data_IF_327401619230
#
_entry.id   IF_327401619230
#
_cell.length_a   1.000
_cell.length_b   1.000
_cell.length_c   1.000
_cell.angle_alpha   90.00
_cell.angle_beta   90.00
_cell.angle_gamma   90.00
#
_symmetry.space_group_name_H-M   'P 1'
#
loop_
_entity.id
_entity.type
_entity.pdbx_description
1 polymer ?
#
# COMPACT_ATOMS: atom_id res chain seq x y z
N UNK A 1 0.65 24.29 27.57
CA UNK A 1 1.15 23.63 26.35
C UNK A 1 -1.01 24.01 26.13
N UNK A 2 -1.31 24.59 24.72
CA UNK A 2 -2.63 24.40 24.67
C UNK A 2 -2.78 23.06 23.80
N UNK A 3 -4.18 22.47 24.35
CA UNK A 3 -4.94 21.82 23.21
C UNK A 3 -4.37 21.73 21.75
N UNK A 4 -4.50 23.05 21.51
CA UNK A 4 -3.86 23.18 19.70
C UNK A 4 -2.72 22.88 19.78
N UNK A 5 -1.51 23.30 20.79
CA UNK A 5 -0.27 23.07 20.41
C UNK A 5 0.29 21.69 20.30
N UNK A 6 -0.38 20.96 21.09
CA UNK A 6 -0.97 19.07 20.67
C UNK A 6 -0.71 18.70 19.85
N UNK A 7 -1.98 19.31 19.33
CA UNK A 7 -2.76 19.04 18.16
C UNK A 7 -1.43 18.57 16.46
N UNK A 8 -1.23 19.99 16.86
CA UNK A 8 -0.06 20.32 16.03
C UNK A 8 1.05 19.35 15.82
N UNK A 9 1.84 19.38 17.27
CA UNK A 9 2.82 18.14 17.34
C UNK A 9 2.61 16.77 17.20
N UNK A 10 1.33 16.50 17.24
CA UNK A 10 0.74 15.05 16.98
C UNK A 10 0.32 14.94 15.39
N UNK A 11 -0.15 15.66 14.75
CA UNK A 11 -0.09 16.06 12.88
C UNK A 11 1.07 16.01 12.46
N UNK A 12 2.59 16.93 12.92
CA UNK A 12 3.51 16.91 12.47
C UNK A 12 4.34 15.48 12.61
N UNK A 13 4.09 14.72 13.88
CA UNK A 13 4.79 13.50 13.88
C UNK A 13 3.96 12.89 13.15
N UNK A 14 2.59 12.37 13.41
CA UNK A 14 1.75 11.75 12.04
C UNK A 14 2.36 11.66 10.25
N UNK A 15 2.67 13.14 10.18
CA UNK A 15 3.20 13.61 8.34
C UNK A 15 4.11 12.90 9.03
N UNK A 16 5.10 12.96 9.48
CA UNK A 16 6.76 12.70 9.08
C UNK A 16 6.98 11.03 9.32
N UNK A 17 6.10 10.35 10.11
CA UNK A 17 6.22 8.89 10.01
C UNK A 17 5.05 8.55 9.06
N UNK A 18 4.07 8.87 8.51
CA UNK A 18 3.63 8.37 7.21
C UNK A 18 4.72 8.86 5.92
N UNK A 19 4.80 9.96 5.81
CA UNK A 19 5.94 10.03 4.44
C UNK A 19 7.20 9.01 4.98
N UNK A 20 8.07 8.74 5.88
CA UNK A 20 8.73 7.65 6.00
C UNK A 20 8.46 6.16 5.90
N UNK A 21 7.50 6.08 6.27
CA UNK A 21 7.09 4.90 5.51
C UNK A 21 6.44 4.58 4.40
N UNK A 22 6.06 5.52 3.87
CA UNK A 22 5.24 5.55 2.38
C UNK A 22 6.94 5.56 1.31
N UNK A 23 7.92 6.60 1.59
CA UNK A 23 9.09 6.33 1.06
C UNK A 23 9.64 5.36 0.94
N UNK A 24 10.11 4.07 2.67
CA UNK A 24 10.24 2.60 2.82
C UNK A 24 9.33 1.90 1.72
N UNK A 25 8.46 2.10 2.00
CA UNK A 25 7.52 1.18 0.55
C UNK A 25 7.63 1.48 -0.78
N UNK A 26 7.38 2.72 -0.80
CA UNK A 26 8.48 3.06 -2.76
C UNK A 26 9.31 2.65 -2.89
N UNK A 27 10.47 3.06 -2.13
CA UNK A 27 11.93 2.29 -1.94
C UNK A 27 11.76 0.34 -2.56
N UNK A 28 10.88 0.07 -1.80
CA UNK A 28 11.04 -1.27 -1.47
C UNK A 28 10.46 -1.86 -3.16
N UNK A 29 9.01 -0.95 -3.81
CA UNK A 29 8.74 -1.53 -4.89
C UNK A 29 9.91 -1.45 -5.68
N UNK A 30 10.27 -0.04 -5.76
CA UNK A 30 11.60 0.30 -6.57
C UNK A 30 12.63 -0.42 -6.92
N UNK A 31 12.98 -1.25 -5.66
CA UNK A 31 13.96 -2.29 -6.14
C UNK A 31 13.56 -3.92 -6.52
N UNK A 32 12.23 -4.05 -6.17
CA UNK A 32 11.69 -5.52 -5.99
C UNK A 32 11.34 -5.93 -7.74
N UNK A 33 12.49 -6.48 -7.97
CA UNK A 33 12.56 -6.77 -9.38
C UNK A 33 10.87 -7.88 -9.59
N UNK A 34 11.21 -8.96 -8.98
CA UNK A 34 10.04 -10.18 -8.49
C UNK A 34 9.07 -9.24 -8.60
N UNK A 35 8.37 -8.38 -7.43
CA UNK A 35 6.99 -7.90 -7.58
C UNK A 35 6.63 -7.34 -8.42
N UNK A 36 7.56 -6.39 -9.37
CA UNK A 36 7.26 -5.09 -10.66
C UNK A 36 6.77 -6.62 -11.59
N UNK A 37 7.45 -7.80 -11.76
CA UNK A 37 7.13 -8.53 -12.86
C UNK A 37 6.19 -9.06 -12.27
N UNK A 38 5.57 -9.81 -11.28
CA UNK A 38 4.70 -10.02 -10.74
C UNK A 38 3.04 -9.41 -11.21
N UNK A 39 3.29 -7.84 -10.89
CA UNK A 39 2.22 -6.80 -10.94
C UNK A 39 2.17 -6.57 -12.44
N UNK A 40 2.86 -6.23 -13.28
CA UNK A 40 3.04 -6.14 -14.56
C UNK A 40 3.26 -7.06 -15.80
N UNK A 41 3.85 -7.79 -15.01
CA UNK A 41 3.93 -9.57 -16.31
C UNK A 41 5.65 -9.58 -16.70
N UNK A 42 5.82 -10.65 -17.31
CA UNK A 42 7.35 -10.35 -17.84
C UNK A 42 7.95 -9.58 -18.76
N UNK A 43 9.23 -9.06 -18.36
CA UNK A 43 10.22 -7.97 -18.95
C UNK A 43 9.72 -6.19 -18.58
N UNK A 44 8.25 -6.24 -18.26
CA UNK A 44 7.82 -5.14 -18.10
C UNK A 44 8.45 -4.28 -16.84
N UNK A 45 9.27 -3.36 -16.50
CA UNK A 45 10.18 -2.87 -15.68
C UNK A 45 11.52 -3.32 -15.13
N UNK A 46 11.79 -4.55 -15.41
CA UNK A 46 13.01 -5.42 -14.62
C UNK A 46 14.03 -4.81 -14.90
N UNK A 47 14.08 -3.89 -14.98
CA UNK A 47 15.98 -2.58 -14.77
C UNK A 47 15.25 -1.31 -14.26
N UNK A 48 13.95 -1.07 -14.90
CA UNK A 48 13.68 0.30 -14.61
C UNK A 48 12.83 1.21 -13.54
N UNK A 49 13.78 2.14 -13.04
CA UNK A 49 12.62 2.80 -11.83
C UNK A 49 11.23 2.93 -12.51
N UNK A 50 10.04 2.57 -11.48
CA UNK A 50 8.46 3.29 -11.73
C UNK A 50 8.39 4.57 -11.23
N UNK A 51 7.67 5.25 -12.26
CA UNK A 51 7.56 6.68 -11.51
C UNK A 51 6.80 6.32 -11.00
N UNK A 52 5.94 8.02 -10.24
CA UNK A 52 4.68 7.42 -8.89
C UNK A 52 3.90 7.04 -9.21
N UNK A 53 3.09 7.72 -10.61
CA UNK A 53 1.55 6.55 -10.65
C UNK A 53 2.29 4.88 -10.65
N UNK A 54 2.98 4.94 -10.94
CA UNK A 54 3.25 2.98 -11.07
C UNK A 54 3.63 2.99 -10.03
N UNK A 55 3.99 3.33 -8.94
CA UNK A 55 4.56 2.89 -7.62
C UNK A 55 3.40 2.95 -6.93
N UNK A 56 2.36 4.14 -7.09
CA UNK A 56 1.10 4.36 -6.30
C UNK A 56 0.28 3.35 -6.32
N UNK A 57 -0.23 2.75 -8.02
CA UNK A 57 -0.90 1.56 -8.77
C UNK A 57 -0.36 0.07 -7.51
N UNK A 58 0.87 0.05 -7.54
CA UNK A 58 1.85 -1.30 -6.76
C UNK A 58 0.59 -0.86 -5.50
N UNK A 59 0.94 0.15 -4.80
CA UNK A 59 0.61 0.37 -3.51
C UNK A 59 -1.18 0.14 -2.99
N UNK A 60 -1.93 0.57 -4.31
CA UNK A 60 -3.39 -0.33 -3.89
C UNK A 60 -3.78 -1.10 -4.50
N UNK A 61 -3.06 -1.80 -5.61
CA UNK A 61 -3.18 -3.15 -5.81
C UNK A 61 -2.60 -3.93 -4.43
N UNK A 62 -1.66 -4.22 -4.27
CA UNK A 62 -1.37 -4.82 -2.85
C UNK A 62 -2.15 -4.51 -1.83
N UNK A 63 -2.82 -3.36 -1.78
CA UNK A 63 -4.00 -2.64 -0.55
C UNK A 63 -5.00 -3.62 -0.42
N UNK A 64 -5.60 -3.64 -1.91
CA UNK A 64 -6.80 -4.39 -1.92
C UNK A 64 -6.53 -6.02 -2.07
N UNK A 65 -5.61 -6.86 -2.12
CA UNK A 65 -5.45 -7.65 -2.49
C UNK A 65 -5.35 -8.46 -0.57
N UNK A 66 -4.20 -7.54 -0.11
CA UNK A 66 -4.52 -8.05 1.41
C UNK A 66 -6.04 -8.01 2.14
N UNK A 67 -6.49 -6.67 1.94
CA UNK A 67 -8.09 -6.62 2.18
C UNK A 67 -9.05 -7.42 1.83
N UNK A 68 -8.80 -7.78 0.18
CA UNK A 68 -10.03 -8.97 0.24
C UNK A 68 -9.47 -10.15 0.38
N UNK A 69 -8.02 -10.07 0.71
CA UNK A 69 -7.50 -11.95 1.57
C UNK A 69 -8.25 -11.96 2.73
N UNK A 70 -8.02 -10.81 3.22
CA UNK A 70 -8.53 -10.72 4.80
C UNK A 70 -9.46 -10.86 5.08
N UNK A 71 -10.75 -10.27 4.07
CA UNK A 71 -12.15 -10.56 4.45
C UNK A 71 -12.81 -11.52 3.43
N UNK A 72 -12.16 -12.25 2.50
CA UNK A 72 -12.85 -13.47 1.94
C UNK A 72 -12.45 -14.42 2.22
N UNK A 73 -11.48 -15.15 3.00
CA UNK A 73 -10.54 -16.39 3.38
C UNK A 73 -10.56 -17.47 2.73
N UNK A 74 -11.24 -18.52 2.83
CA UNK A 74 -11.32 -19.57 1.97
C UNK A 74 -12.17 -18.91 0.39
N UNK A 75 -12.59 -17.96 0.19
CA UNK A 75 -13.21 -17.68 -0.34
C UNK A 75 -12.11 -16.90 -1.85
N UNK A 76 -11.41 -16.27 -1.59
CA UNK A 76 -10.58 -15.87 -2.15
C UNK A 76 -10.33 -15.98 -3.46
N UNK A 77 -10.34 -17.36 -3.49
CA UNK A 77 -9.85 -18.26 -4.86
C UNK A 77 -10.81 -17.53 -6.21
N UNK A 78 -12.20 -17.67 -5.39
CA UNK A 78 -13.66 -17.68 -6.05
C UNK A 78 -13.82 -15.82 -6.59
N UNK A 79 -13.08 -15.01 -5.84
CA UNK A 79 -12.99 -13.80 -6.53
C UNK A 79 -12.28 -13.30 -7.70
N UNK A 80 -11.23 -14.34 -7.87
CA UNK A 80 -10.29 -14.02 -9.37
C UNK A 80 -11.13 -14.77 -10.47
N UNK A 81 -12.02 -15.71 -9.85
CA UNK A 81 -12.69 -17.01 -10.99
C UNK A 81 -13.64 -15.90 -11.61
N UNK A 82 -14.23 -15.43 -10.24
CA UNK A 82 -15.58 -14.53 -11.25
C UNK A 82 -14.92 -13.11 -11.85
N UNK A 83 -13.72 -12.69 -11.53
CA UNK A 83 -13.99 -11.83 -12.04
C UNK A 83 -11.92 -11.50 -12.74
N UNK A 84 -12.06 -11.99 -14.39
CA UNK A 84 -11.38 -11.73 -15.31
C UNK A 84 -10.50 -10.98 -15.35
N UNK A 85 -10.88 -9.57 -15.12
CA UNK A 85 -10.28 -8.18 -15.35
C UNK A 85 -9.95 -7.40 -13.45
N UNK A 86 -8.75 -7.77 -13.75
CA UNK A 86 -7.83 -6.80 -12.60
C UNK A 86 -6.83 -5.96 -13.40
N UNK A 87 -6.92 -5.02 -12.86
CA UNK A 87 -6.30 -3.91 -13.13
C UNK A 87 -5.15 -3.74 -13.60
N UNK A 88 -4.66 -5.36 -13.50
CA UNK A 88 -3.15 -5.22 -13.91
C UNK A 88 -3.48 -6.92 -14.11
N UNK A 89 -2.79 -7.00 -15.33
CA UNK A 89 -2.36 -8.49 -16.50
C UNK A 89 -2.03 -9.22 -15.73
N UNK A 90 -1.16 -8.96 -14.40
CA UNK A 90 0.15 -10.54 -13.88
C UNK A 90 -1.07 -10.20 -12.88
N UNK A 91 -1.80 -9.39 -12.24
CA UNK A 91 -2.53 -10.20 -10.99
C UNK A 91 -3.26 -11.10 -11.41
N UNK A 92 -3.22 -12.52 -11.16
CA UNK A 92 -3.71 -13.81 -11.01
C UNK A 92 -3.94 -14.28 -9.57
N UNK A 93 -4.66 -15.02 -8.94
CA UNK A 93 -4.74 -15.65 -8.14
C UNK A 93 -3.56 -16.32 -7.40
N UNK A 94 -3.00 -17.25 -8.23
CA UNK A 94 -1.23 -17.86 -7.63
C UNK A 94 -0.55 -16.48 -7.77
N UNK A 95 -0.31 -15.16 -7.91
CA UNK A 95 0.84 -14.38 -8.10
C UNK A 95 0.53 -13.20 -7.33
N UNK A 96 -0.71 -13.46 -6.35
CA UNK A 96 -1.46 -12.40 -5.50
C UNK A 96 -1.10 -13.42 -4.17
N UNK A 97 -1.39 -14.55 -3.84
CA UNK A 97 -0.74 -15.33 -3.07
C UNK A 97 0.69 -15.37 -2.74
N UNK A 98 1.87 -15.26 -4.19
CA UNK A 98 3.01 -15.07 -3.66
C UNK A 98 3.43 -13.45 -3.77
N UNK A 99 2.59 -12.36 -3.61
CA UNK A 99 2.92 -11.32 -3.33
C UNK A 99 2.26 -11.39 -2.10
N UNK A 100 1.14 -11.43 -1.27
CA UNK A 100 0.89 -11.50 0.08
C UNK A 100 2.28 -12.47 1.08
N UNK A 101 2.75 -13.51 0.67
CA UNK A 101 3.40 -14.34 0.54
C UNK A 101 4.86 -13.72 0.85
N UNK A 102 5.23 -13.16 -0.15
CA UNK A 102 6.88 -13.10 -0.42
C UNK A 102 7.04 -11.35 0.11
N UNK A 103 6.27 -10.76 0.30
CA UNK A 103 6.38 -9.18 0.09
C UNK A 103 5.39 -8.30 1.75
N UNK A 104 5.53 -9.50 2.66
CA UNK A 104 5.26 -8.85 3.92
C UNK A 104 5.56 -7.91 4.44
N UNK A 105 6.84 -7.32 4.06
CA UNK A 105 7.50 -6.13 4.76
C UNK A 105 7.42 -4.74 3.68
N UNK A 106 6.94 -5.38 3.08
CA UNK A 106 6.54 -4.04 1.83
C UNK A 106 4.67 -3.51 2.23
N UNK A 107 3.37 -4.90 2.90
CA UNK A 107 2.84 -4.84 3.60
C UNK A 107 2.32 -3.86 4.81
N UNK A 108 3.21 -4.53 5.93
CA UNK A 108 3.54 -3.36 7.24
C UNK A 108 3.70 -2.28 6.53
N UNK A 109 4.56 -2.02 5.78
CA UNK A 109 4.72 -0.32 5.60
C UNK A 109 3.72 0.34 5.00
N UNK A 110 3.17 -0.31 4.59
CA UNK A 110 2.02 0.34 3.71
C UNK A 110 0.54 0.27 5.27
N UNK A 111 0.31 -0.55 5.92
CA UNK A 111 -0.85 -0.31 6.90
C UNK A 111 -0.08 0.42 7.77
N UNK A 112 0.88 0.37 8.34
CA UNK A 112 1.46 1.47 9.11
C UNK A 112 0.88 2.85 8.93
N UNK A 113 1.84 3.11 7.54
CA UNK A 113 1.26 4.31 6.57
C UNK A 113 0.37 4.88 6.37
N UNK A 114 -0.51 4.13 6.22
CA UNK A 114 -2.40 4.16 6.33
C UNK A 114 -2.74 4.44 7.64
N UNK A 115 -2.45 3.82 8.43
CA UNK A 115 -2.44 4.10 10.19
C UNK A 115 -2.48 5.67 9.95
N UNK A 116 -0.79 6.14 9.73
CA UNK A 116 -0.36 7.53 10.27
C UNK A 116 -1.72 8.37 9.13
N UNK A 117 -1.74 8.12 8.07
CA UNK A 117 -2.49 8.81 7.27
C UNK A 117 -3.97 8.57 7.80
N UNK A 118 -4.85 8.34 8.12
CA UNK A 118 -5.99 8.67 9.54
C UNK A 118 -6.22 9.52 10.49
N UNK A 119 -4.58 8.85 10.80
CA UNK A 119 -4.15 10.20 11.79
C UNK A 119 -4.76 11.73 11.44
N UNK A 120 -3.52 11.46 10.52
CA UNK A 120 -3.22 13.45 10.01
C UNK A 120 -4.68 13.74 9.41
N UNK A 121 -5.85 12.81 9.00
CA UNK A 121 -7.05 12.75 8.39
C UNK A 121 -7.86 13.77 9.85
N UNK A 122 -7.75 12.71 11.44
CA UNK A 122 -8.40 13.19 12.69
C UNK A 122 -7.56 14.62 12.81
N UNK A 123 -6.56 14.32 13.60
CA UNK A 123 -5.77 15.63 13.58
C UNK A 123 -6.48 17.32 12.82
N UNK A 124 -6.10 16.76 11.61
CA UNK A 124 -6.31 17.98 10.86
C UNK A 124 -8.07 18.23 11.34
N UNK A 125 -8.59 18.14 11.17
CA UNK A 125 -10.11 18.02 11.92
C UNK A 125 -10.14 18.62 12.97
N UNK A 126 -9.71 18.01 13.90
CA UNK A 126 -9.68 18.37 15.42
C UNK A 126 -9.10 20.02 15.35
N UNK A 127 -7.74 20.53 15.20
CA UNK A 127 -7.13 21.44 14.59
C UNK A 127 -8.17 22.37 14.34
N UNK A 128 -8.97 22.00 13.41
CA UNK A 128 -10.10 23.12 12.61
C UNK A 128 -11.26 23.16 13.66
N UNK A 129 -11.58 22.09 14.57
CA UNK A 129 -12.57 22.10 15.58
C UNK A 129 -12.09 22.84 16.79
N UNK A 130 -11.36 22.83 17.16
CA UNK A 130 -10.70 23.47 18.62
C UNK A 130 -10.08 24.86 18.28
#
# INVERSE_FOLDING_TARGET
MNTKDIIVILLLVSVVLWAILHQLASKYINKSSSLKRLVYGSHIYKNKSLDVANIESIIVAITMINIISFFSGEKFSNFFVKRKFLIFSGLNYENCMLVIKDHQKLWFYIKISSFFMIFIVIFSIFFWLS
#
